data_IF_943131526734
#
_entry.id   IF_943131526734
#
_cell.length_a   1.000
_cell.length_b   1.000
_cell.length_c   1.000
_cell.angle_alpha   90.00
_cell.angle_beta   90.00
_cell.angle_gamma   90.00
#
_symmetry.space_group_name_H-M   'P 1'
#
loop_
_entity.id
_entity.type
_entity.pdbx_description
1 polymer ?
#
# COMPACT_ATOMS: atom_id res chain seq x y z
N UNK A 1 -16.54 30.73 -3.14
CA UNK A 1 -15.37 30.20 -2.97
C UNK A 1 -15.41 29.04 -2.14
N UNK A 2 -15.93 27.86 -2.54
CA UNK A 2 -16.34 26.61 -1.56
C UNK A 2 -15.16 25.53 -1.56
N UNK A 3 -14.62 26.10 -0.11
CA UNK A 3 -13.74 24.78 0.12
C UNK A 3 -13.80 23.48 -0.15
N UNK A 4 -12.76 22.75 -0.49
CA UNK A 4 -12.75 21.32 -0.44
C UNK A 4 -12.96 20.70 0.70
N UNK A 5 -14.26 19.78 0.71
CA UNK A 5 -13.85 18.78 2.25
C UNK A 5 -12.61 17.94 2.19
N UNK A 6 -12.35 18.58 2.90
CA UNK A 6 -10.75 17.45 3.53
C UNK A 6 -11.86 16.26 4.54
N UNK A 7 -11.60 15.09 4.96
CA UNK A 7 -12.06 13.68 5.67
C UNK A 7 -10.96 13.22 5.91
N UNK A 8 -10.73 13.34 7.44
CA UNK A 8 -9.50 12.78 8.04
C UNK A 8 -10.09 11.29 8.73
N UNK A 9 -9.99 9.67 8.45
CA UNK A 9 -10.34 8.76 8.99
C UNK A 9 -8.86 8.05 9.82
N UNK A 10 -9.18 8.30 11.30
CA UNK A 10 -7.87 8.28 12.09
C UNK A 10 -8.00 8.48 13.79
N UNK A 11 -7.92 7.18 14.12
CA UNK A 11 -7.60 7.52 15.65
C UNK A 11 -5.87 7.35 16.25
N UNK A 12 -5.87 8.78 16.96
CA UNK A 12 -4.88 9.10 17.34
C UNK A 12 -3.96 8.88 18.30
N UNK A 13 -3.19 8.13 19.05
CA UNK A 13 -2.75 8.14 20.75
C UNK A 13 -1.43 8.98 20.11
N UNK A 14 -0.66 9.71 20.20
CA UNK A 14 0.79 10.47 20.35
C UNK A 14 1.38 9.96 21.30
N UNK A 15 2.21 9.15 21.49
CA UNK A 15 3.32 9.38 22.78
C UNK A 15 4.68 9.61 22.32
N UNK A 16 5.06 11.46 23.06
CA UNK A 16 6.40 11.74 22.80
C UNK A 16 7.13 11.10 23.48
N UNK A 17 8.39 10.85 23.58
CA UNK A 17 9.68 10.68 24.59
C UNK A 17 11.32 11.08 24.26
N UNK A 18 11.15 12.29 24.47
CA UNK A 18 12.72 12.31 24.65
C UNK A 18 13.53 12.11 25.48
N UNK A 19 14.50 11.00 25.40
CA UNK A 19 15.70 10.49 26.57
C UNK A 19 17.25 11.23 26.13
N UNK A 20 17.94 11.99 26.38
CA UNK A 20 19.09 12.76 26.37
C UNK A 20 20.01 11.47 27.63
N UNK A 21 20.63 10.58 26.74
CA UNK A 21 21.69 9.83 27.67
C UNK A 21 22.75 10.36 27.63
N UNK A 22 23.79 11.07 28.63
CA UNK A 22 24.80 11.09 29.23
C UNK A 22 25.93 9.90 29.13
N UNK A 23 27.06 9.79 28.75
CA UNK A 23 27.60 8.96 28.95
C UNK A 23 28.80 8.67 29.95
N UNK A 24 28.55 7.92 31.04
CA UNK A 24 30.26 7.70 31.43
C UNK A 24 30.96 6.63 30.60
N UNK A 25 32.03 7.25 30.85
CA UNK A 25 33.60 6.72 30.29
C UNK A 25 34.06 5.51 31.26
N UNK A 26 34.29 4.29 30.65
CA UNK A 26 35.86 3.16 31.39
C UNK A 26 35.74 2.02 30.50
N UNK A 27 36.72 1.94 30.29
CA UNK A 27 37.65 0.44 29.34
C UNK A 27 37.21 -0.79 30.33
N UNK A 28 37.05 -1.74 29.48
CA UNK A 28 37.81 -3.10 29.71
C UNK A 28 37.36 -4.34 29.02
N UNK A 29 38.25 -5.32 28.82
CA UNK A 29 38.34 -6.34 26.91
C UNK A 29 36.82 -7.39 27.45
N UNK A 30 36.71 -8.00 26.16
CA UNK A 30 36.78 -9.51 25.82
C UNK A 30 35.08 -9.79 25.88
N UNK A 31 34.80 -10.93 24.92
CA UNK A 31 34.30 -11.26 23.55
C UNK A 31 33.04 -11.38 23.15
N UNK A 32 32.87 -11.61 21.59
CA UNK A 32 31.71 -12.12 20.72
C UNK A 32 30.79 -12.95 21.04
N UNK A 33 29.40 -11.60 20.80
CA UNK A 33 28.10 -12.51 21.63
C UNK A 33 27.27 -11.40 20.77
N UNK A 34 27.54 -11.57 19.45
CA UNK A 34 26.46 -10.64 18.51
C UNK A 34 25.68 -11.39 17.59
N UNK A 35 24.24 -11.63 18.65
CA UNK A 35 22.85 -12.25 18.23
C UNK A 35 21.68 -12.02 19.32
N UNK A 36 22.70 -11.60 21.09
CA UNK A 36 21.39 -11.57 22.16
C UNK A 36 21.12 -10.37 22.33
N UNK A 37 21.54 -9.05 21.77
CA UNK A 37 21.63 -7.79 22.46
C UNK A 37 20.10 -7.04 22.12
N UNK A 38 19.62 -7.14 21.09
CA UNK A 38 18.18 -6.68 20.65
C UNK A 38 16.93 -6.54 21.29
N UNK A 39 17.12 -8.63 21.92
CA UNK A 39 15.84 -9.27 22.64
C UNK A 39 15.98 -8.51 24.28
N UNK A 40 17.00 -8.56 24.83
CA UNK A 40 17.00 -8.19 25.91
C UNK A 40 17.00 -6.74 26.41
N UNK A 41 17.37 -5.67 25.05
CA UNK A 41 17.11 -4.30 25.41
C UNK A 41 15.78 -3.92 25.25
N UNK A 42 14.84 -4.45 24.56
CA UNK A 42 13.40 -4.50 24.83
C UNK A 42 12.88 -4.77 26.02
N UNK A 43 13.66 -5.82 26.53
CA UNK A 43 12.75 -6.52 27.72
C UNK A 43 13.21 -5.25 29.04
N UNK A 44 14.25 -4.80 29.14
CA UNK A 44 14.44 -4.12 29.96
C UNK A 44 13.42 -2.76 30.28
N UNK A 45 13.68 -1.94 28.77
CA UNK A 45 12.69 -1.01 28.50
C UNK A 45 11.23 -0.90 28.57
N UNK A 46 10.82 -2.72 28.72
CA UNK A 46 9.41 -3.34 29.12
C UNK A 46 8.88 -3.00 30.50
N UNK A 47 10.26 -3.69 31.42
CA UNK A 47 10.06 -3.58 32.63
C UNK A 47 10.31 -2.83 33.47
N UNK A 48 10.96 -1.34 32.91
CA UNK A 48 11.33 -0.08 33.34
C UNK A 48 9.91 0.57 33.49
N UNK A 49 8.88 -0.11 32.30
CA UNK A 49 7.80 0.84 32.22
C UNK A 49 6.59 0.56 32.92
N UNK A 50 6.36 -0.96 33.82
CA UNK A 50 5.62 -1.64 34.21
C UNK A 50 5.92 -1.99 35.77
N UNK A 51 6.58 -1.60 36.48
CA UNK A 51 6.53 -1.85 37.97
C UNK A 51 5.84 -2.91 38.40
N UNK A 52 6.53 -3.92 37.81
CA UNK A 52 5.81 -5.46 38.67
C UNK A 52 6.73 -5.72 39.81
N UNK A 53 6.21 -6.35 40.86
CA UNK A 53 6.44 -6.48 42.03
C UNK A 53 7.06 -8.23 42.09
N UNK A 54 8.11 -8.33 41.99
CA UNK A 54 8.96 -10.03 42.25
C UNK A 54 8.15 -10.75 43.30
N UNK A 55 7.15 -11.23 42.96
CA UNK A 55 7.12 -13.06 43.86
C UNK A 55 6.01 -13.86 43.35
N UNK A 56 7.03 -14.42 42.22
CA UNK A 56 6.37 -16.07 41.80
C UNK A 56 7.55 -16.84 41.24
N UNK A 57 7.91 -18.39 41.43
CA UNK A 57 8.92 -18.92 41.44
C UNK A 57 8.75 -18.90 39.68
N UNK A 58 10.05 -18.48 39.12
CA UNK A 58 10.82 -18.31 38.24
C UNK A 58 9.92 -19.51 36.83
N UNK A 59 10.02 -20.42 37.33
CA UNK A 59 10.05 -21.81 36.14
C UNK A 59 8.57 -22.28 35.81
N UNK A 60 7.28 -21.98 36.23
CA UNK A 60 6.31 -22.10 36.45
C UNK A 60 4.94 -20.90 35.20
N UNK A 61 5.67 -19.71 35.98
CA UNK A 61 4.98 -18.93 34.63
C UNK A 61 5.91 -18.51 33.45
N UNK A 62 7.09 -19.18 32.97
CA UNK A 62 7.52 -18.66 31.99
C UNK A 62 7.52 -19.26 30.79
N UNK A 63 6.49 -20.12 30.58
CA UNK A 63 6.11 -20.95 29.21
C UNK A 63 4.87 -20.31 28.90
N UNK A 64 3.88 -20.42 29.92
CA UNK A 64 2.36 -20.13 29.47
C UNK A 64 2.47 -18.09 29.63
N UNK A 65 3.01 -18.10 30.72
CA UNK A 65 2.98 -16.18 30.37
C UNK A 65 3.68 -15.49 29.19
N UNK A 66 4.71 -16.37 28.99
CA UNK A 66 5.39 -16.01 27.96
C UNK A 66 4.93 -16.16 26.89
N UNK A 67 4.31 -17.02 26.42
CA UNK A 67 3.26 -17.30 25.12
C UNK A 67 2.50 -15.95 25.27
N UNK A 68 1.40 -15.89 26.07
CA UNK A 68 -0.06 -15.17 25.97
C UNK A 68 0.19 -13.77 26.27
N UNK A 69 1.71 -13.28 26.89
CA UNK A 69 1.94 -11.96 26.94
C UNK A 69 2.86 -11.93 25.54
N UNK A 70 3.84 -12.89 24.84
CA UNK A 70 4.72 -12.27 23.41
C UNK A 70 3.55 -11.90 22.29
N UNK A 71 2.78 -13.20 22.62
CA UNK A 71 1.42 -12.49 21.57
C UNK A 71 0.62 -10.97 21.58
N UNK A 72 0.50 -11.07 22.92
CA UNK A 72 0.22 -9.49 22.97
C UNK A 72 1.17 -8.36 23.28
N UNK A 73 2.71 -8.12 23.47
CA UNK A 73 3.44 -7.28 23.14
C UNK A 73 3.75 -7.89 21.37
N UNK A 74 3.67 -9.14 20.49
CA UNK A 74 3.85 -8.70 18.60
C UNK A 74 2.27 -7.65 18.37
N UNK A 75 1.22 -8.13 18.97
CA UNK A 75 0.46 -7.03 18.53
C UNK A 75 0.43 -5.45 19.18
N UNK A 76 1.29 -5.48 19.87
CA UNK A 76 1.39 -4.06 20.15
C UNK A 76 2.27 -3.77 19.49
N UNK A 77 3.69 -4.66 19.40
CA UNK A 77 5.22 -3.95 18.54
C UNK A 77 4.20 -3.75 17.05
N UNK A 78 3.43 -4.37 17.01
CA UNK A 78 2.52 -4.30 15.12
C UNK A 78 1.74 -3.69 15.21
N UNK A 79 1.35 -2.96 16.12
CA UNK A 79 0.52 -1.77 16.48
C UNK A 79 0.89 -0.40 16.59
N UNK A 80 2.48 -0.65 16.60
CA UNK A 80 3.32 0.36 17.45
C UNK A 80 4.62 0.77 16.18
N UNK A 81 4.90 -0.35 15.33
CA UNK A 81 5.46 0.02 13.86
C UNK A 81 4.26 0.54 13.22
N UNK A 82 5.00 2.01 12.63
CA UNK A 82 3.99 2.22 11.97
C UNK A 82 4.04 1.61 10.33
N UNK A 83 2.43 1.51 9.63
CA UNK A 83 2.47 0.50 8.77
C UNK A 83 3.28 1.62 7.59
N UNK A 84 4.03 0.87 6.82
CA UNK A 84 5.10 1.58 5.39
C UNK A 84 3.94 2.56 4.69
N UNK A 85 4.35 3.95 4.72
CA UNK A 85 3.11 4.42 3.71
C UNK A 85 3.22 4.07 2.21
N UNK A 86 1.90 3.54 2.17
CA UNK A 86 1.85 2.77 0.68
C UNK A 86 1.62 4.73 -0.50
N UNK A 87 1.65 5.44 -0.19
CA UNK A 87 1.75 7.00 -0.85
C UNK A 87 -0.15 7.05 -2.07
N UNK A 88 -0.13 7.06 -2.50
CA UNK A 88 -0.84 7.87 -3.95
C UNK A 88 -1.82 5.74 -4.68
N UNK A 89 -2.86 5.88 -4.05
CA UNK A 89 -3.50 5.01 -4.12
C UNK A 89 -4.13 4.30 -6.08
N UNK A 90 -5.30 5.43 -6.28
CA UNK A 90 -5.59 6.02 -7.14
C UNK A 90 -5.91 7.59 -7.32
N UNK A 91 -6.02 7.74 -8.53
CA UNK A 91 -6.36 8.48 -9.19
C UNK A 91 -7.68 8.81 -9.39
N UNK A 92 -8.84 9.73 -9.04
CA UNK A 92 -10.44 10.20 -9.69
C UNK A 92 -10.17 11.33 -10.83
N UNK A 93 -11.44 11.31 -11.53
CA UNK A 93 -11.12 12.85 -12.29
C UNK A 93 -11.19 14.08 -11.74
N UNK A 94 -11.66 14.32 -10.94
CA UNK A 94 -10.98 15.08 -10.18
C UNK A 94 -11.11 15.48 -8.47
N UNK A 95 -10.13 14.46 -8.23
CA UNK A 95 -9.54 13.94 -7.03
C UNK A 95 -8.44 12.81 -7.07
N UNK A 96 -8.07 12.51 -5.82
CA UNK A 96 -7.83 11.30 -5.19
C UNK A 96 -8.09 10.31 -4.17
N UNK A 97 -6.91 9.20 -3.95
CA UNK A 97 -6.86 8.79 -2.69
C UNK A 97 -5.53 8.59 -2.39
N UNK A 98 -5.14 8.64 -1.26
CA UNK A 98 -3.89 8.71 -0.90
C UNK A 98 -3.98 7.55 0.61
N UNK A 99 -2.77 6.81 0.68
CA UNK A 99 -2.34 6.26 2.52
C UNK A 99 -1.76 6.72 2.50
N UNK A 100 -1.57 7.62 3.89
CA UNK A 100 0.15 7.64 4.40
C UNK A 100 -0.09 7.39 5.82
N UNK A 101 1.05 6.76 6.83
CA UNK A 101 1.22 6.42 7.89
C UNK A 101 -0.55 6.00 8.81
N UNK A 102 -0.68 5.32 8.15
CA UNK A 102 -2.10 4.84 8.98
C UNK A 102 -3.49 5.17 8.35
N UNK A 103 -3.22 6.89 7.85
CA UNK A 103 -4.82 7.70 7.68
C UNK A 103 -4.83 7.24 6.20
N UNK A 104 -5.93 7.72 5.77
CA UNK A 104 -6.41 7.29 4.39
C UNK A 104 -7.17 8.83 4.24
N UNK A 105 -6.38 9.45 2.99
CA UNK A 105 -7.04 10.73 2.55
C UNK A 105 -7.88 10.46 1.37
N UNK A 106 -8.97 11.29 1.12
CA UNK A 106 -9.54 11.43 -0.33
C UNK A 106 -9.43 12.61 -0.35
N UNK A 107 -9.65 12.96 -1.83
CA UNK A 107 -10.09 14.26 -2.29
C UNK A 107 -11.32 13.84 -3.48
N UNK A 108 -12.28 14.07 -3.67
CA UNK A 108 -13.43 14.03 -4.72
C UNK A 108 -13.87 12.51 -5.14
N UNK A 109 -13.69 11.77 -4.36
CA UNK A 109 -13.58 10.19 -4.53
C UNK A 109 -15.05 9.98 -5.22
N UNK A 110 -15.39 9.11 -6.21
CA UNK A 110 -17.12 8.59 -6.61
C UNK A 110 -18.26 8.94 -5.37
N UNK A 111 -19.39 9.36 -5.12
CA UNK A 111 -19.79 9.61 -4.54
C UNK A 111 -20.07 8.02 -3.61
N UNK A 112 -21.02 7.33 -4.13
CA UNK A 112 -20.46 5.65 -3.61
C UNK A 112 -19.29 4.98 -3.05
N UNK A 113 -18.55 5.72 -3.61
CA UNK A 113 -16.87 5.15 -2.38
C UNK A 113 -17.03 6.18 -1.53
N UNK A 114 -17.37 6.95 -1.02
CA UNK A 114 -16.97 8.04 -0.24
C UNK A 114 -17.88 7.94 1.05
N UNK A 115 -18.81 6.67 0.62
CA UNK A 115 -20.41 6.57 1.98
C UNK A 115 -19.55 4.94 2.66
N UNK A 116 -18.41 4.27 1.80
CA UNK A 116 -17.95 3.25 2.28
C UNK A 116 -16.98 3.40 2.71
N UNK A 117 -15.85 4.14 2.28
CA UNK A 117 -14.70 4.92 2.94
C UNK A 117 -14.57 5.26 4.48
N UNK A 118 -15.81 5.93 4.62
CA UNK A 118 -16.32 6.52 6.10
C UNK A 118 -16.63 5.11 7.34
N UNK A 119 -16.64 3.70 6.54
CA UNK A 119 -16.46 2.90 7.45
C UNK A 119 -15.24 2.01 7.59
N UNK A 120 -14.36 2.00 6.65
CA UNK A 120 -12.85 2.13 6.43
C UNK A 120 -11.97 1.99 7.45
N UNK A 121 -11.27 0.68 8.34
CA UNK A 121 -10.46 0.34 8.73
C UNK A 121 -8.72 0.58 8.09
N UNK A 122 -9.11 0.37 7.08
CA UNK A 122 -7.89 -0.45 6.05
C UNK A 122 -8.15 -0.70 4.76
N UNK A 123 -7.06 -0.16 3.76
CA UNK A 123 -7.64 -0.39 2.50
C UNK A 123 -6.97 -1.31 1.76
N UNK A 124 -6.86 -2.49 1.21
CA UNK A 124 -6.47 -3.19 0.38
C UNK A 124 -5.91 -3.26 -0.95
N UNK A 125 -6.70 -2.45 -1.58
CA UNK A 125 -6.52 -2.25 -3.56
C UNK A 125 -8.15 -1.24 -3.57
N UNK A 126 -7.12 -0.23 -4.34
CA UNK A 126 -8.35 0.34 -4.93
C UNK A 126 -8.00 0.98 -6.06
N UNK A 127 -9.13 1.17 -7.13
CA UNK A 127 -8.76 1.26 -8.71
C UNK A 127 -9.90 2.28 -9.15
N UNK A 128 -9.93 3.11 -9.52
CA UNK A 128 -10.71 3.78 -10.15
C UNK A 128 -10.47 3.80 -11.73
N UNK A 129 -11.34 3.79 -12.68
CA UNK A 129 -11.53 3.95 -14.23
C UNK A 129 -12.24 4.85 -14.24
N UNK A 130 -12.33 4.93 -15.75
CA UNK A 130 -12.96 5.93 -16.43
C UNK A 130 -14.62 5.76 -16.20
N UNK A 131 -15.66 6.61 -16.55
CA UNK A 131 -16.94 6.09 -16.74
C UNK A 131 -17.55 6.04 -15.45
N UNK A 132 -17.44 6.60 -14.50
CA UNK A 132 -17.56 5.81 -13.43
C UNK A 132 -17.39 4.62 -12.57
N UNK A 133 -16.22 3.88 -13.05
CA UNK A 133 -16.05 2.49 -13.37
C UNK A 133 -14.54 2.53 -11.84
N UNK A 134 -15.24 1.74 -10.55
CA UNK A 134 -14.38 0.96 -8.99
C UNK A 134 -14.64 -0.32 -9.30
N UNK A 135 -13.07 -0.62 -8.54
CA UNK A 135 -12.96 -1.29 -7.48
C UNK A 135 -12.56 -0.89 -6.08
N UNK A 136 -12.64 -1.37 -5.25
CA UNK A 136 -12.26 -0.97 -3.57
C UNK A 136 -12.60 -2.50 -2.90
N UNK A 137 -11.57 -2.76 -1.94
CA UNK A 137 -11.28 -3.73 -0.70
C UNK A 137 -11.08 -3.11 0.16
N UNK A 138 -11.51 -3.58 1.35
CA UNK A 138 -11.60 -3.02 2.78
C UNK A 138 -11.82 -3.66 3.59
N UNK A 139 -11.13 -3.59 4.76
CA UNK A 139 -11.36 -4.32 6.22
C UNK A 139 -12.48 -3.36 6.98
N UNK A 140 -13.82 -3.59 7.55
CA UNK A 140 -14.64 -2.58 7.82
C UNK A 140 -14.11 -3.29 9.48
N UNK A 141 -14.98 -1.93 10.04
CA UNK A 141 -14.88 -1.82 11.52
C UNK A 141 -14.93 -3.15 12.51
N UNK A 142 -15.49 -3.90 11.93
CA UNK A 142 -15.70 -5.84 12.25
C UNK A 142 -14.09 -6.69 12.13
N UNK A 143 -13.70 -5.66 11.13
CA UNK A 143 -12.27 -6.54 10.54
C UNK A 143 -12.76 -7.72 9.63
N UNK A 144 -14.45 -7.70 8.94
CA UNK A 144 -14.29 -8.19 8.00
C UNK A 144 -13.54 -7.72 6.24
N UNK A 145 -13.44 -8.23 6.00
CA UNK A 145 -13.01 -7.85 4.28
C UNK A 145 -14.34 -7.51 3.45
N UNK A 146 -14.77 -6.33 2.73
CA UNK A 146 -15.43 -6.09 1.87
C UNK A 146 -15.17 -5.34 0.77
N UNK A 147 -15.82 -5.48 -0.47
CA UNK A 147 -15.35 -5.38 -2.02
C UNK A 147 -16.53 -5.11 -2.44
N UNK A 148 -16.56 -4.17 -3.17
CA UNK A 148 -17.21 -3.68 -4.45
C UNK A 148 -16.70 -2.81 -5.05
N UNK A 149 -17.32 -3.52 -6.41
CA UNK A 149 -17.07 -3.30 -7.74
C UNK A 149 -18.16 -2.70 -8.27
N UNK A 150 -18.18 -1.58 -9.28
CA UNK A 150 -19.15 -1.13 -10.35
C UNK A 150 -18.58 -1.00 -11.62
N UNK A 151 -18.91 -1.48 -12.68
CA UNK A 151 -18.45 -1.43 -14.06
C UNK A 151 -18.48 -0.01 -14.50
N UNK A 152 -17.49 0.57 -15.47
CA UNK A 152 -17.35 1.59 -16.26
C UNK A 152 -18.50 1.59 -16.99
N UNK A 153 -19.31 2.77 -17.12
CA UNK A 153 -19.90 3.16 -17.94
C UNK A 153 -19.94 2.90 -19.13
N UNK A 154 -21.04 1.79 -20.11
CA UNK A 154 -20.60 1.52 -21.73
C UNK A 154 -19.61 0.58 -21.62
N UNK A 155 -19.40 0.03 -20.89
CA UNK A 155 -18.32 -0.99 -20.96
C UNK A 155 -18.73 -2.51 -20.35
N UNK A 156 -18.46 -3.55 -21.34
CA UNK A 156 -19.06 -4.91 -20.41
C UNK A 156 -17.52 -5.32 -19.62
N UNK A 157 -17.73 -5.36 -18.39
CA UNK A 157 -16.61 -5.82 -17.77
C UNK A 157 -17.14 -7.16 -16.42
N UNK A 158 -18.03 -7.89 -17.47
CA UNK A 158 -19.01 -9.10 -16.82
C UNK A 158 -17.96 -9.84 -16.22
N UNK A 159 -16.96 -10.55 -17.11
CA UNK A 159 -15.90 -11.58 -16.54
C UNK A 159 -14.69 -11.33 -15.31
N UNK A 160 -14.78 -9.48 -15.01
CA UNK A 160 -14.43 -9.55 -14.14
C UNK A 160 -15.45 -9.38 -13.01
N UNK A 161 -16.52 -9.01 -13.05
CA UNK A 161 -17.27 -9.53 -11.96
C UNK A 161 -18.05 -11.10 -12.05
N UNK A 162 -18.07 -11.57 -12.73
CA UNK A 162 -18.19 -13.13 -12.33
C UNK A 162 -16.90 -13.61 -11.80
N UNK A 163 -15.45 -12.81 -12.28
CA UNK A 163 -14.59 -13.67 -11.72
C UNK A 163 -14.44 -13.03 -10.05
N UNK A 164 -14.90 -12.15 -9.88
CA UNK A 164 -15.00 -11.54 -8.31
C UNK A 164 -15.97 -12.09 -7.22
N UNK A 165 -17.06 -12.73 -8.16
CA UNK A 165 -18.07 -13.24 -7.32
C UNK A 165 -17.57 -14.88 -6.88
N UNK A 166 -16.99 -15.09 -7.73
CA UNK A 166 -16.56 -16.47 -7.92
C UNK A 166 -15.57 -17.00 -6.86
N UNK A 167 -15.10 -15.77 -6.71
CA UNK A 167 -13.61 -16.35 -5.90
C UNK A 167 -14.11 -15.33 -4.30
N UNK A 168 -15.19 -14.99 -4.26
CA UNK A 168 -15.47 -14.08 -3.13
C UNK A 168 -15.16 -14.41 -1.69
N UNK A 169 -14.94 -15.79 -1.51
CA UNK A 169 -14.76 -16.30 -0.21
C UNK A 169 -12.93 -16.89 -0.13
N UNK A 170 -12.36 -16.13 -1.09
CA UNK A 170 -10.74 -17.03 -0.98
C UNK A 170 -9.99 -16.22 -1.20
N UNK A 171 -10.31 -15.14 -2.20
CA UNK A 171 -9.03 -13.74 -1.85
C UNK A 171 -8.42 -13.49 -1.06
N UNK A 172 -6.90 -13.92 -1.21
CA UNK A 172 -6.27 -13.21 -0.15
C UNK A 172 -5.75 -11.31 -0.36
N UNK A 173 -7.01 -10.85 0.91
CA UNK A 173 -6.49 -9.64 0.71
C UNK A 173 -5.09 -9.19 0.89
N UNK A 174 -4.01 -9.68 1.53
CA UNK A 174 -2.93 -9.08 1.23
C UNK A 174 -2.38 -8.58 -0.07
N UNK A 175 -2.69 -9.97 -0.84
CA UNK A 175 -1.62 -10.19 -2.36
C UNK A 175 -2.40 -9.34 -3.71
N UNK A 176 -3.82 -8.96 -3.26
CA UNK A 176 -4.85 -9.02 -3.91
C UNK A 176 -4.75 -7.26 -4.43
N UNK A 177 -4.62 -7.33 -5.81
CA UNK A 177 -4.63 -5.89 -6.96
C UNK A 177 -5.61 -6.19 -8.02
N UNK A 178 -6.37 -5.29 -8.43
CA UNK A 178 -7.04 -4.57 -9.05
C UNK A 178 -7.20 -3.46 -10.32
N UNK A 179 -6.37 -3.51 -11.15
CA UNK A 179 -6.54 -1.96 -11.99
C UNK A 179 -7.73 -2.00 -13.22
N UNK A 180 -8.11 -1.32 -13.33
CA UNK A 180 -9.39 -0.40 -14.02
C UNK A 180 -8.66 0.49 -15.12
N UNK A 181 -8.78 0.17 -16.72
CA UNK A 181 -8.37 1.16 -17.78
C UNK A 181 -9.63 1.81 -18.21
N UNK A 182 -8.84 1.82 -19.81
CA UNK A 182 -10.14 2.42 -20.19
C UNK A 182 -10.87 1.55 -21.16
N UNK A 183 -12.03 2.26 -21.67
CA UNK A 183 -12.69 1.10 -22.29
C UNK A 183 -13.29 -0.34 -22.01
N UNK A 184 -13.25 -0.54 -20.50
CA UNK A 184 -13.72 -1.94 -19.67
C UNK A 184 -12.60 -2.56 -19.81
N UNK A 185 -11.23 -1.85 -20.13
CA UNK A 185 -9.71 -3.07 -20.02
C UNK A 185 -9.99 -3.21 -18.24
N UNK A 186 -9.07 -4.23 -18.14
CA UNK A 186 -9.00 -4.64 -16.95
C UNK A 186 -7.54 -5.76 -16.43
N UNK A 187 -6.89 -5.62 -15.24
CA UNK A 187 -6.11 -6.52 -14.59
C UNK A 187 -6.57 -7.03 -13.20
N UNK A 188 -6.54 -8.14 -12.95
CA UNK A 188 -6.76 -8.94 -11.55
C UNK A 188 -5.28 -9.61 -11.14
N UNK A 189 -4.95 -9.38 -9.81
CA UNK A 189 -4.08 -10.69 -9.17
C UNK A 189 -5.10 -10.91 -8.07
N UNK A 190 -4.94 -12.44 -7.56
CA UNK A 190 -5.16 -12.38 -6.64
C UNK A 190 -4.61 -14.11 -6.28
N UNK A 191 -3.15 -13.95 -5.36
CA UNK A 191 -2.22 -14.52 -5.30
C UNK A 191 -2.88 -15.48 -4.05
N UNK A 192 -3.05 -16.91 -4.03
CA UNK A 192 -2.56 -18.06 -4.99
C UNK A 192 -3.68 -17.83 -6.35
N UNK A 193 -4.69 -18.07 -6.36
CA UNK A 193 -6.06 -18.20 -7.20
C UNK A 193 -5.68 -17.75 -8.52
N UNK A 194 -4.88 -16.89 -8.77
CA UNK A 194 -4.67 -16.48 -10.26
C UNK A 194 -4.81 -15.20 -10.46
N UNK A 195 -4.48 -14.87 -11.87
CA UNK A 195 -4.46 -13.78 -12.75
C UNK A 195 -5.53 -13.71 -13.91
N UNK A 196 -5.84 -12.29 -13.98
CA UNK A 196 -7.10 -12.26 -14.85
C UNK A 196 -6.77 -11.03 -15.84
N UNK A 197 -6.78 -10.97 -16.46
CA UNK A 197 -7.14 -9.43 -17.55
C UNK A 197 -7.60 -9.83 -19.05
N UNK A 198 -8.46 -8.44 -19.37
CA UNK A 198 -9.10 -8.27 -20.43
C UNK A 198 -9.27 -6.82 -20.80
N UNK A 199 -9.00 -6.75 -22.50
CA UNK A 199 -9.23 -4.94 -22.81
C UNK A 199 -7.30 -4.53 -23.12
N UNK A 200 -6.48 -5.39 -22.26
CA UNK A 200 -5.45 -4.95 -22.20
C UNK A 200 -4.41 -4.65 -23.33
N UNK A 201 -3.26 -4.02 -23.24
CA UNK A 201 -2.73 -3.74 -24.80
C UNK A 201 -2.15 -5.13 -24.92
N UNK A 202 -2.06 -5.58 -25.79
CA UNK A 202 -1.46 -7.12 -26.34
C UNK A 202 0.39 -7.41 -25.59
N UNK A 203 1.32 -6.36 -26.14
CA UNK A 203 2.46 -6.36 -25.16
C UNK A 203 2.49 -6.72 -23.88
N UNK A 204 1.63 -6.21 -23.11
CA UNK A 204 1.69 -6.46 -21.87
C UNK A 204 0.67 -7.85 -21.33
N UNK A 205 -0.10 -8.21 -22.07
CA UNK A 205 -0.76 -9.62 -21.97
C UNK A 205 0.44 -10.53 -22.24
N UNK A 206 1.62 -10.46 -23.24
CA UNK A 206 2.37 -11.45 -23.23
C UNK A 206 3.38 -11.30 -22.25
N UNK A 207 3.52 -9.89 -21.52
CA UNK A 207 4.47 -10.32 -20.41
C UNK A 207 3.72 -10.61 -19.44
N UNK A 208 3.08 -10.71 -19.25
CA UNK A 208 1.81 -11.47 -18.08
C UNK A 208 2.19 -12.45 -17.91
N UNK A 209 1.76 -13.40 -19.35
CA UNK A 209 1.97 -14.67 -19.53
C UNK A 209 3.65 -15.30 -19.16
N UNK A 210 4.21 -14.17 -20.20
CA UNK A 210 5.62 -14.83 -19.30
C UNK A 210 6.30 -14.77 -18.04
N UNK A 211 5.30 -13.66 -17.60
CA UNK A 211 5.97 -13.75 -15.56
C UNK A 211 5.37 -14.96 -14.76
N UNK A 212 4.19 -15.58 -15.51
CA UNK A 212 3.08 -15.57 -15.04
C UNK A 212 2.60 -17.66 -15.96
N UNK A 213 4.07 -18.22 -16.18
CA UNK A 213 3.90 -19.77 -16.85
C UNK A 213 2.83 -20.39 -15.89
N UNK A 214 2.27 -21.21 -16.72
CA UNK A 214 1.16 -22.17 -16.53
C UNK A 214 1.45 -23.09 -15.34
N UNK A 215 2.88 -23.71 -15.19
CA UNK A 215 3.74 -24.64 -14.56
C UNK A 215 3.98 -24.72 -13.03
N UNK A 216 4.24 -23.46 -12.90
CA UNK A 216 5.20 -22.86 -11.28
C UNK A 216 3.93 -22.80 -10.27
N UNK A 217 3.94 -23.60 -9.43
CA UNK A 217 2.96 -23.72 -8.11
C UNK A 217 3.22 -21.93 -7.36
N UNK A 218 2.90 -21.19 -7.78
CA UNK A 218 2.77 -20.03 -7.05
C UNK A 218 3.94 -19.20 -7.03
N UNK A 219 3.98 -18.43 -7.97
CA UNK A 219 4.80 -17.21 -8.61
C UNK A 219 3.88 -16.19 -8.61
N UNK A 220 4.22 -15.01 -7.78
CA UNK A 220 3.26 -13.70 -7.58
C UNK A 220 4.06 -12.54 -8.43
N UNK A 221 3.96 -13.00 -9.43
CA UNK A 221 5.03 -12.00 -10.49
C UNK A 221 3.99 -12.36 -11.94
N UNK A 222 3.26 -10.98 -12.14
CA UNK A 222 3.53 -9.59 -11.45
C UNK A 222 2.98 -9.30 -10.37
N UNK A 223 3.63 -8.18 -9.50
CA UNK A 223 2.52 -8.31 -8.31
C UNK A 223 1.87 -6.89 -8.13
N UNK A 224 2.04 -5.98 -8.87
CA UNK A 224 1.28 -4.95 -9.13
C UNK A 224 1.08 -4.75 -11.29
N UNK A 225 -0.39 -4.01 -11.76
CA UNK A 225 -0.13 -3.66 -13.00
C UNK A 225 -1.24 -2.32 -12.68
N UNK A 226 -0.55 -1.12 -13.44
CA UNK A 226 -1.02 0.28 -13.55
C UNK A 226 -1.96 -0.09 -14.93
N UNK A 227 -2.82 0.45 -15.40
CA UNK A 227 -3.72 1.11 -16.54
C UNK A 227 -3.91 2.12 -16.65
N UNK A 228 -3.23 2.96 -17.48
CA UNK A 228 -3.39 4.57 -18.01
C UNK A 228 -4.23 4.87 -18.83
N UNK A 229 -4.33 6.35 -19.41
CA UNK A 229 -4.72 6.84 -20.82
C UNK A 229 -4.42 5.79 -21.54
N UNK A 230 -5.34 5.72 -22.51
CA UNK A 230 -5.75 5.11 -23.73
C UNK A 230 -5.09 3.61 -23.47
N UNK A 231 -3.84 3.28 -24.14
CA UNK A 231 -3.31 1.92 -23.86
C UNK A 231 -2.11 1.80 -22.68
N UNK A 232 -1.89 2.53 -22.23
CA UNK A 232 -0.70 2.60 -21.34
C UNK A 232 -0.87 2.20 -20.19
N UNK A 233 0.33 1.36 -19.33
CA UNK A 233 0.31 1.06 -19.00
C UNK A 233 1.92 0.14 -18.27
N UNK A 234 1.71 0.38 -16.54
CA UNK A 234 3.24 -0.06 -15.95
C UNK A 234 2.61 -1.78 -15.17
N UNK A 235 3.49 -2.23 -15.40
CA UNK A 235 3.57 -3.34 -14.62
C UNK A 235 4.74 -3.84 -13.84
N UNK A 236 5.30 -4.26 -12.59
CA UNK A 236 6.05 -4.25 -11.81
C UNK A 236 6.31 -5.19 -11.42
N UNK A 237 7.67 -6.14 -11.22
CA UNK A 237 7.78 -7.17 -10.96
C UNK A 237 8.05 -7.64 -9.41
N UNK A 238 8.00 -9.01 -8.64
CA UNK A 238 7.88 -9.06 -7.35
C UNK A 238 9.27 -8.33 -7.19
N UNK A 239 10.39 -8.69 -7.22
CA UNK A 239 11.77 -7.71 -7.38
C UNK A 239 11.81 -6.42 -7.51
N UNK A 240 10.76 -5.74 -7.48
CA UNK A 240 10.68 -4.30 -8.12
C UNK A 240 11.64 -4.02 -9.37
N UNK A 241 11.39 -4.64 -10.24
CA UNK A 241 12.23 -4.58 -11.70
C UNK A 241 10.49 -4.23 -12.16
N UNK A 242 10.83 -3.32 -13.14
CA UNK A 242 9.40 -2.66 -14.61
C UNK A 242 9.67 -3.06 -15.50
N UNK A 243 8.45 -3.03 -16.42
CA UNK A 243 8.11 -3.27 -17.62
C UNK A 243 6.65 -2.12 -18.18
N UNK A 244 6.91 -1.43 -18.90
CA UNK A 244 5.86 -0.08 -19.11
C UNK A 244 6.20 -0.02 -20.81
N UNK A 245 4.47 0.64 -21.02
CA UNK A 245 4.38 1.33 -22.55
C UNK A 245 3.74 2.66 -22.37
N UNK A 246 3.94 3.94 -22.47
CA UNK A 246 3.78 5.18 -21.88
C UNK A 246 2.60 5.51 -22.98
N UNK A 247 2.79 5.12 -24.40
CA UNK A 247 2.51 5.59 -25.88
C UNK A 247 2.53 7.10 -25.78
N UNK A 248 3.82 7.68 -25.16
CA UNK A 248 4.04 9.31 -24.92
C UNK A 248 2.85 9.77 -24.24
N UNK A 249 1.99 9.83 -23.56
CA UNK A 249 1.39 10.20 -22.68
C UNK A 249 1.81 10.25 -20.78
N UNK A 250 2.95 9.46 -21.11
CA UNK A 250 3.49 10.20 -19.65
C UNK A 250 5.47 10.14 -19.93
N UNK A 251 5.37 11.46 -20.71
CA UNK A 251 6.71 11.20 -21.38
C UNK A 251 8.16 11.43 -19.96
N UNK A 252 7.34 12.43 -18.91
CA UNK A 252 8.44 12.78 -17.66
C UNK A 252 8.85 11.29 -16.71
N UNK A 253 7.20 10.84 -16.60
CA UNK A 253 7.41 9.53 -16.17
C UNK A 253 8.10 9.04 -16.76
N UNK A 254 8.53 8.72 -17.87
CA UNK A 254 9.06 7.61 -18.92
C UNK A 254 10.85 7.85 -18.86
N UNK A 255 11.16 9.49 -19.00
CA UNK A 255 12.37 9.70 -18.36
C UNK A 255 12.61 9.79 -17.13
N UNK A 256 12.03 9.43 -16.06
CA UNK A 256 12.22 8.96 -14.81
C UNK A 256 12.61 8.22 -14.38
N UNK A 257 12.09 6.89 -15.50
CA UNK A 257 12.26 5.85 -14.89
C UNK A 257 13.27 5.38 -16.24
N UNK A 258 13.35 5.69 -16.92
CA UNK A 258 14.69 5.33 -17.52
C UNK A 258 15.85 6.19 -16.91
N UNK A 259 15.81 7.19 -16.15
CA UNK A 259 17.22 7.14 -15.34
C UNK A 259 17.28 7.13 -14.14
N UNK A 260 16.25 6.03 -13.63
CA UNK A 260 16.34 5.59 -12.27
C UNK A 260 17.21 3.99 -12.51
N UNK A 261 18.27 3.80 -10.82
CA UNK A 261 19.19 2.90 -11.01
C UNK A 261 18.19 1.99 -9.52
N UNK A 262 17.16 2.38 -9.60
CA UNK A 262 16.19 2.08 -8.18
C UNK A 262 15.14 1.23 -8.92
N UNK A 263 14.77 0.08 -7.81
CA UNK A 263 13.60 -0.58 -8.38
C UNK A 263 12.62 -0.11 -8.16
N UNK A 264 11.13 -0.04 -8.65
CA UNK A 264 9.87 0.05 -8.16
C UNK A 264 9.07 -0.52 -7.52
N UNK A 265 8.31 0.33 -6.18
CA UNK A 265 7.67 -0.31 -4.98
C UNK A 265 6.15 0.04 -5.10
N UNK A 266 5.91 1.07 -5.80
CA UNK A 266 4.84 1.64 -6.64
C UNK A 266 4.18 2.32 -7.44
N UNK A 267 3.33 2.16 -8.62
CA UNK A 267 3.25 3.32 -9.31
C UNK A 267 1.90 3.25 -9.87
N UNK A 268 1.61 4.49 -10.03
CA UNK A 268 -0.39 4.64 -9.86
C UNK A 268 0.06 5.41 -11.41
N UNK A 269 -1.06 5.21 -12.34
CA UNK A 269 -1.05 6.14 -13.85
C UNK A 269 -2.66 6.79 -13.31
N UNK A 270 -3.07 7.98 -13.85
CA UNK A 270 -4.20 8.53 -13.69
C UNK A 270 -4.71 7.94 -14.92
N UNK A 271 -5.68 7.32 -15.10
CA UNK A 271 -6.89 7.18 -16.11
C UNK A 271 -7.55 8.17 -16.92
N UNK A 272 -7.42 9.31 -16.48
CA UNK A 272 -8.08 10.81 -17.08
C UNK A 272 -7.18 11.27 -17.65
N UNK A 273 -6.15 11.07 -17.13
CA UNK A 273 -4.96 12.57 -17.60
C UNK A 273 -3.87 12.71 -17.88
N UNK A 274 -3.13 11.49 -18.60
CA UNK A 274 -1.48 11.87 -18.95
C UNK A 274 -0.19 12.66 -18.34
N UNK A 275 -0.95 13.88 -17.64
CA UNK A 275 -0.20 14.87 -17.01
C UNK A 275 0.25 14.08 -15.56
N UNK A 276 -0.91 13.32 -15.05
CA UNK A 276 -0.63 12.56 -13.40
C UNK A 276 -0.22 11.62 -13.48
N UNK A 277 0.88 11.53 -12.39
CA UNK A 277 1.07 10.21 -12.05
C UNK A 277 1.95 10.15 -10.91
N UNK A 278 2.23 9.18 -9.91
CA UNK A 278 2.59 8.75 -8.90
C UNK A 278 3.78 7.48 -9.02
N UNK A 279 4.95 7.83 -8.45
CA UNK A 279 6.17 6.50 -8.42
C UNK A 279 6.84 6.44 -7.08
N UNK A 280 6.74 5.29 -6.58
CA UNK A 280 7.11 5.34 -5.10
C UNK A 280 8.74 4.13 -5.83
N UNK A 281 9.61 4.61 -5.34
CA UNK A 281 10.73 3.72 -5.75
C UNK A 281 11.53 3.08 -4.42
N UNK A 282 11.87 1.91 -3.86
CA UNK A 282 12.29 0.65 -3.57
C UNK A 282 13.62 1.65 -2.38
N UNK A 283 13.96 2.41 -2.69
CA UNK A 283 14.47 3.07 -2.28
C UNK A 283 14.01 4.33 -1.06
N UNK A 284 12.77 4.40 -1.04
CA UNK A 284 11.80 5.23 -0.55
C UNK A 284 11.52 6.25 -0.95
N UNK A 285 12.16 6.85 -1.84
CA UNK A 285 12.18 8.16 -2.88
C UNK A 285 10.95 7.93 -3.45
N UNK A 286 9.69 9.24 -3.29
CA UNK A 286 8.69 9.41 -4.10
C UNK A 286 8.79 10.46 -5.59
N UNK A 287 8.55 10.24 -6.74
CA UNK A 287 8.27 11.00 -7.50
C UNK A 287 6.67 10.83 -8.07
N UNK A 288 6.46 12.48 -8.21
CA UNK A 288 4.65 12.24 -8.42
C UNK A 288 4.97 13.66 -10.05
N UNK A 289 3.64 13.78 -10.65
CA UNK A 289 3.40 15.15 -11.18
C UNK A 289 1.58 14.54 -10.55
N UNK A 290 1.33 16.04 -9.95
CA UNK A 290 -0.31 15.65 -9.79
C UNK A 290 -0.44 17.32 -9.93
N UNK A 291 -2.27 17.64 -10.14
CA UNK A 291 -2.88 19.19 -9.72
C UNK A 291 -2.09 20.44 -8.81
N UNK A 292 -1.89 20.85 -8.99
CA UNK A 292 -0.72 21.75 -7.92
C UNK A 292 -2.09 22.29 -6.79
N UNK A 293 -3.55 21.69 -6.85
CA UNK A 293 -4.38 22.24 -5.99
C UNK A 293 -4.75 21.33 -5.41
N UNK A 294 -4.03 20.37 -5.49
CA UNK A 294 -4.38 18.80 -4.70
C UNK A 294 -3.39 19.10 -3.31
N UNK A 295 -2.50 19.40 -3.48
CA UNK A 295 -2.02 19.52 -1.81
C UNK A 295 -1.88 18.52 -0.80
N UNK A 296 -1.37 17.18 -1.81
CA UNK A 296 -0.89 16.11 -0.50
C UNK A 296 0.15 16.34 -0.70
N UNK A 297 1.14 17.18 -0.48
CA UNK A 297 2.03 17.40 0.19
C UNK A 297 2.00 18.34 1.30
N UNK A 298 0.96 19.17 1.80
CA UNK A 298 0.56 19.85 2.71
C UNK A 298 0.10 19.30 3.65
N UNK A 299 -0.30 18.37 3.17
CA UNK A 299 -1.36 17.15 4.12
C UNK A 299 -0.63 16.11 4.66
N UNK A 300 0.16 15.46 3.79
CA UNK A 300 1.02 14.85 4.23
C UNK A 300 2.71 14.83 5.12
N UNK A 301 3.27 16.04 4.42
CA UNK A 301 4.98 16.46 4.69
C UNK A 301 5.07 17.83 5.17
N UNK A 302 3.82 18.65 4.86
CA UNK A 302 4.06 20.13 5.38
C UNK A 302 4.67 20.85 4.49
N UNK A 303 5.26 20.22 3.47
CA UNK A 303 6.29 20.13 1.95
C UNK A 303 5.61 20.74 1.00
N UNK A 304 5.75 21.25 0.20
CA UNK A 304 5.12 21.30 -1.44
C UNK A 304 6.12 21.11 -2.70
N UNK A 305 7.04 20.25 -2.20
CA UNK A 305 8.11 19.60 -2.90
C UNK A 305 7.34 18.38 -3.79
N UNK A 306 8.00 17.99 -5.28
CA UNK A 306 7.23 17.15 -6.15
C UNK A 306 7.91 15.99 -6.07
N UNK A 307 8.93 16.21 -4.71
CA UNK A 307 9.66 14.45 -5.12
C UNK A 307 10.18 14.81 -3.38
N UNK A 308 10.30 14.19 -2.33
CA UNK A 308 10.39 13.89 -1.27
C UNK A 308 10.80 12.23 -1.01
N UNK A 309 11.32 12.25 0.21
CA UNK A 309 11.98 10.81 0.52
C UNK A 309 11.00 9.97 2.07
N UNK A 310 10.33 9.08 2.34
CA UNK A 310 9.97 8.63 3.19
C UNK A 310 11.13 8.02 4.32
N UNK A 311 11.27 8.60 5.72
CA UNK A 311 11.74 8.45 6.54
C UNK A 311 11.47 6.91 7.13
#
# INVERSE_FOLDING_TARGET
>A
MDLPNIYIAGSGLVVRQVYHCSRPTGEDNVPSGKAMSTGLVLLEVVYSLLRIPYFLSRETLQESLVSAEMDTYRKLITALVPEKPRGLLAFAEDGYVWEGSGLIVWRNPPSKLEEELKTSKKMYCVSIGPNGGFFYSWKDHKGKTKRRFQSPTGSDCSSLEELLEHNKETFNDQAFHVSLGPQGSYYINNFPIGQGYEGVHQKLGIEIKRRYPERETYVQDPVHVTLGVGKTYALIGKEGDIFWDFASHYPDLDAKLLRSKVGVENIVLSPFDGRYWFVLFKDRTVSMNVPEDWDIMSSVTGDKRNSFKFD
#
